data_IF_725821442828
#
_entry.id   IF_725821442828
#
_cell.length_a   1.000
_cell.length_b   1.000
_cell.length_c   1.000
_cell.angle_alpha   90.00
_cell.angle_beta   90.00
_cell.angle_gamma   90.00
#
_symmetry.space_group_name_H-M   'P 1'
#
loop_
_entity.id
_entity.type
_entity.pdbx_description
1 polymer ?
#
# COMPACT_ATOMS: atom_id res chain seq x y z
N UNK A 1 -13.89 -0.42 8.61
CA UNK A 1 -13.27 -0.49 9.86
C UNK A 1 -12.38 0.70 10.33
N UNK A 2 -13.52 2.26 10.29
CA UNK A 2 -12.65 3.25 10.16
C UNK A 2 -13.36 3.60 11.45
N UNK A 3 -12.24 4.52 12.17
CA UNK A 3 -12.15 5.19 13.34
C UNK A 3 -12.48 4.51 14.82
N UNK A 4 -11.28 3.63 15.02
CA UNK A 4 -11.13 3.06 16.29
C UNK A 4 -9.91 3.55 16.95
N UNK A 5 -9.39 3.53 17.62
CA UNK A 5 -8.53 3.78 18.39
C UNK A 5 -7.76 2.53 19.15
N UNK A 6 -6.17 2.66 18.47
CA UNK A 6 -5.31 0.73 18.73
C UNK A 6 -6.26 -0.46 18.15
N UNK A 7 -6.36 -0.32 16.96
CA UNK A 7 -7.30 -1.35 16.63
C UNK A 7 -5.70 -1.85 16.01
N UNK A 8 -6.01 -3.80 16.08
CA UNK A 8 -4.96 -4.81 15.77
C UNK A 8 -5.57 -5.66 15.12
N UNK A 9 -4.68 -5.98 13.96
CA UNK A 9 -5.16 -7.28 12.62
C UNK A 9 -4.35 -8.16 12.83
N UNK A 10 -4.12 -9.45 13.42
CA UNK A 10 -2.76 -9.80 13.07
C UNK A 10 -3.26 -11.81 12.76
N UNK A 11 -2.17 -12.40 12.41
CA UNK A 11 -2.38 -13.71 12.46
C UNK A 11 -3.57 -14.28 11.30
N UNK A 12 -4.37 -13.43 10.43
CA UNK A 12 -5.25 -13.58 9.76
C UNK A 12 -4.90 -14.26 8.52
N UNK A 13 -5.41 -15.27 7.53
CA UNK A 13 -5.78 -15.13 6.04
C UNK A 13 -6.55 -14.67 5.13
N UNK A 14 -6.50 -13.46 4.48
CA UNK A 14 -7.17 -13.22 3.58
C UNK A 14 -7.06 -13.15 2.56
N UNK A 15 -7.59 -14.08 1.81
CA UNK A 15 -7.61 -14.43 0.37
C UNK A 15 -8.71 -14.85 -0.29
N UNK A 16 -8.71 -14.58 -1.67
CA UNK A 16 -9.29 -15.33 -3.19
C UNK A 16 -10.91 -14.58 -2.92
N UNK A 17 -10.45 -13.27 -2.84
CA UNK A 17 -11.54 -12.12 -3.29
C UNK A 17 -12.44 -12.20 -4.63
N UNK A 18 -13.67 -12.64 -4.66
CA UNK A 18 -14.56 -13.22 -5.68
C UNK A 18 -14.50 -11.62 -6.76
N UNK A 19 -13.72 -11.52 -7.96
CA UNK A 19 -13.56 -10.74 -8.93
C UNK A 19 -14.84 -10.69 -9.78
N UNK A 20 -15.65 -11.61 -10.09
CA UNK A 20 -16.51 -11.67 -10.83
C UNK A 20 -18.16 -11.83 -9.87
N UNK A 21 -18.03 -11.41 -8.56
CA UNK A 21 -19.01 -11.85 -7.46
C UNK A 21 -20.62 -10.96 -8.19
N UNK A 22 -20.53 -10.72 -9.35
CA UNK A 22 -21.74 -9.96 -9.51
C UNK A 22 -22.47 -8.57 -8.88
N UNK A 23 -21.12 -7.76 -8.62
CA UNK A 23 -21.12 -6.36 -7.97
C UNK A 23 -21.48 -5.57 -9.32
N UNK A 24 -22.40 -4.63 -8.97
CA UNK A 24 -23.05 -3.49 -9.89
C UNK A 24 -21.94 -2.56 -10.60
N UNK A 25 -20.90 -2.50 -9.89
CA UNK A 25 -19.52 -1.43 -10.17
C UNK A 25 -18.96 -2.35 -11.65
N UNK A 26 -18.88 -3.93 -11.76
CA UNK A 26 -18.17 -5.01 -12.62
C UNK A 26 -17.24 -5.36 -11.57
N UNK A 27 -16.01 -6.20 -12.37
CA UNK A 27 -15.30 -6.79 -11.57
C UNK A 27 -14.43 -6.33 -10.74
N UNK A 28 -14.51 -7.03 -9.43
CA UNK A 28 -14.71 -6.09 -8.09
C UNK A 28 -13.70 -6.68 -7.11
N UNK A 29 -12.39 -7.72 -7.24
CA UNK A 29 -11.81 -8.64 -6.29
C UNK A 29 -10.47 -8.08 -5.31
N UNK A 30 -11.24 -7.60 -4.42
CA UNK A 30 -10.23 -6.75 -3.70
C UNK A 30 -10.00 -7.26 -2.43
N UNK A 31 -8.63 -7.02 -1.97
CA UNK A 31 -8.40 -7.59 -0.47
C UNK A 31 -8.84 -6.69 0.79
N UNK A 32 -8.35 -5.49 1.38
CA UNK A 32 -8.68 -4.73 2.30
C UNK A 32 -8.52 -3.41 2.36
N UNK A 33 -9.49 -2.16 2.72
CA UNK A 33 -9.00 -1.15 3.45
C UNK A 33 -8.25 -0.82 4.74
N UNK A 34 -7.70 -0.39 4.96
CA UNK A 34 -6.70 -0.63 6.36
C UNK A 34 -6.12 0.97 7.07
N UNK A 35 -6.61 1.06 7.75
CA UNK A 35 -6.88 2.51 8.53
C UNK A 35 -6.77 3.02 9.95
N UNK A 36 -6.72 3.86 10.45
CA UNK A 36 -7.60 4.09 12.13
C UNK A 36 -6.19 4.73 12.88
N UNK A 37 -6.98 5.22 13.97
CA UNK A 37 -6.16 5.78 14.74
C UNK A 37 -5.07 5.14 15.29
N UNK A 38 -4.12 4.57 15.30
CA UNK A 38 -2.99 3.91 15.93
C UNK A 38 -3.14 2.75 16.01
N UNK A 39 -3.67 2.23 14.27
CA UNK A 39 -3.78 0.69 14.18
C UNK A 39 -2.31 -0.07 13.70
N UNK A 40 -2.91 -1.44 14.38
CA UNK A 40 -1.22 -2.46 13.74
C UNK A 40 -2.00 -3.87 12.89
N UNK A 41 -0.94 -3.50 11.84
CA UNK A 41 -1.93 -4.92 10.98
C UNK A 41 -0.32 -5.58 10.70
N UNK A 42 -0.33 -6.51 11.34
CA UNK A 42 0.68 -7.98 11.70
C UNK A 42 1.02 -9.54 11.45
N UNK A 43 1.40 -9.94 11.01
CA UNK A 43 1.41 -11.19 10.75
C UNK A 43 0.16 -11.79 9.73
N UNK A 44 0.09 -11.17 9.04
CA UNK A 44 -1.19 -11.57 7.94
C UNK A 44 -0.96 -12.41 6.66
N UNK A 45 -1.20 -13.08 6.13
CA UNK A 45 -1.50 -13.07 4.81
C UNK A 45 -2.34 -12.47 3.79
N UNK A 46 -2.01 -11.72 3.02
CA UNK A 46 -2.72 -11.39 1.98
C UNK A 46 -2.45 -11.88 0.49
N UNK A 47 -4.09 -12.61 0.06
CA UNK A 47 -3.35 -13.77 -1.36
C UNK A 47 -4.71 -13.32 -2.30
N UNK A 48 -3.94 -13.51 -3.71
CA UNK A 48 -4.68 -13.18 -4.80
C UNK A 48 -6.33 -12.25 -5.17
N UNK A 49 -5.93 -11.28 -4.04
CA UNK A 49 -6.85 -10.28 -4.62
C UNK A 49 -6.24 -9.58 -5.86
N UNK A 50 -6.64 -8.74 -6.39
CA UNK A 50 -6.85 -7.63 -7.94
C UNK A 50 -6.28 -6.51 -7.68
N UNK A 51 -6.73 -6.18 -6.34
CA UNK A 51 -6.22 -5.09 -5.66
C UNK A 51 -6.40 -4.95 -4.65
N UNK A 52 -6.06 -3.63 -3.64
CA UNK A 52 -6.20 -3.33 -2.12
C UNK A 52 -5.72 -4.31 -1.47
N UNK A 53 -4.39 -4.60 -1.52
CA UNK A 53 -3.45 -5.09 -0.78
C UNK A 53 -2.19 -5.20 0.32
N UNK A 54 -2.66 -4.02 1.24
CA UNK A 54 -3.70 -3.69 1.53
C UNK A 54 -4.42 -1.82 0.39
N UNK A 55 -5.36 -1.12 0.57
CA UNK A 55 -5.32 -0.07 0.31
C UNK A 55 -5.07 0.66 1.72
N UNK A 56 -4.65 1.64 1.43
CA UNK A 56 -4.20 2.51 2.92
C UNK A 56 -4.81 3.76 2.65
N UNK A 57 -6.17 3.46 3.76
CA UNK A 57 -7.16 5.13 3.36
C UNK A 57 -7.72 5.64 4.74
N UNK A 58 -7.77 6.66 4.82
CA UNK A 58 -8.23 7.58 5.77
C UNK A 58 -9.64 7.48 6.17
N UNK A 59 -10.12 7.40 7.22
CA UNK A 59 -11.63 7.78 7.64
C UNK A 59 -11.81 9.25 7.26
N UNK A 60 -13.36 9.22 7.05
CA UNK A 60 -13.82 10.43 6.61
C UNK A 60 -13.77 12.25 7.95
N UNK A 61 -13.38 11.53 8.45
CA UNK A 61 -12.97 12.60 9.94
C UNK A 61 -11.42 12.24 10.68
N UNK A 62 -10.89 12.16 9.82
CA UNK A 62 -9.24 11.73 9.70
C UNK A 62 -8.67 13.08 9.87
N UNK A 63 -7.30 13.33 11.00
CA UNK A 63 -6.46 14.14 10.42
C UNK A 63 -5.01 13.79 10.22
N UNK A 64 -4.21 14.92 9.94
CA UNK A 64 -2.92 14.33 9.55
C UNK A 64 -2.10 13.64 10.83
N UNK A 65 -2.68 14.13 11.82
CA UNK A 65 -2.25 14.01 13.57
C UNK A 65 -2.37 12.50 13.74
N UNK A 66 -3.88 12.47 13.51
CA UNK A 66 -4.40 10.77 14.50
C UNK A 66 -4.59 9.75 13.43
N UNK A 67 -3.82 9.52 12.47
CA UNK A 67 -4.56 8.55 11.35
C UNK A 67 -2.78 7.60 11.19
N UNK A 68 -2.89 6.71 11.97
CA UNK A 68 -1.35 6.18 12.24
C UNK A 68 -1.57 4.60 12.18
N UNK A 69 -0.68 4.24 10.91
CA UNK A 69 -1.06 2.88 10.93
C UNK A 69 0.31 2.14 10.65
N UNK A 70 0.65 1.08 11.37
CA UNK A 70 2.30 -0.08 11.12
C UNK A 70 1.61 -1.21 10.92
N UNK A 71 2.05 -1.13 9.39
CA UNK A 71 1.73 -2.53 9.00
C UNK A 71 3.60 -3.04 8.97
N UNK A 72 3.46 -4.26 9.68
CA UNK A 72 4.47 -5.24 9.99
C UNK A 72 4.43 -6.77 9.54
N UNK A 73 5.37 -7.60 9.16
CA UNK A 73 5.63 -8.92 8.95
C UNK A 73 4.43 -9.28 8.24
N UNK A 74 3.69 -9.00 7.32
CA UNK A 74 2.43 -9.52 6.61
C UNK A 74 3.66 -10.32 5.34
N UNK A 75 2.66 -10.74 4.87
CA UNK A 75 3.23 -11.34 3.44
C UNK A 75 1.93 -10.92 2.55
N UNK A 76 2.25 -10.27 1.34
CA UNK A 76 1.71 -10.32 0.10
C UNK A 76 1.97 -11.32 -0.73
N UNK A 77 0.59 -11.72 -1.21
CA UNK A 77 0.83 -12.64 -2.38
C UNK A 77 0.24 -12.38 -3.61
N UNK A 78 0.72 -12.76 -5.04
CA UNK A 78 -0.03 -12.73 -5.86
C UNK A 78 -1.13 -11.64 -6.64
N UNK A 79 -1.01 -10.62 -6.39
CA UNK A 79 -1.86 -9.12 -6.62
C UNK A 79 -2.14 -8.91 -8.06
N UNK A 80 -3.25 -8.34 -8.56
CA UNK A 80 -3.12 -8.31 -9.81
C UNK A 80 -2.91 -7.02 -10.55
N UNK A 81 -3.80 -5.92 -9.78
CA UNK A 81 -3.81 -4.71 -10.51
C UNK A 81 -2.67 -3.71 -9.40
N UNK A 82 -3.12 -3.67 -7.93
CA UNK A 82 -2.06 -3.30 -7.13
C UNK A 82 -2.02 -4.10 -5.67
N UNK A 83 -0.39 -3.81 -5.48
CA UNK A 83 -0.03 -4.68 -4.25
C UNK A 83 -0.48 -3.40 -2.95
N UNK A 84 -0.04 -2.73 -1.79
CA UNK A 84 -0.38 -1.47 -1.00
C UNK A 84 -0.20 -0.36 -1.97
N UNK A 85 -1.13 0.50 -1.74
CA UNK A 85 -1.45 1.99 -1.82
C UNK A 85 -2.19 2.69 -1.48
N UNK A 86 -2.47 3.98 -1.37
CA UNK A 86 -2.78 4.85 -0.93
C UNK A 86 -2.59 5.79 0.24
N UNK A 87 -2.68 5.61 0.98
CA UNK A 87 -1.66 6.19 2.44
C UNK A 87 -1.91 8.15 2.42
N UNK A 88 -2.97 8.67 2.12
CA UNK A 88 -3.73 9.70 2.11
C UNK A 88 -3.27 10.42 3.17
N UNK A 89 -2.58 11.66 3.23
CA UNK A 89 -2.10 12.47 4.97
C UNK A 89 -2.32 11.54 6.08
N UNK A 90 -1.82 10.02 6.07
CA UNK A 90 -1.45 9.21 7.08
C UNK A 90 -0.07 9.19 7.64
N UNK A 91 0.42 8.76 8.56
CA UNK A 91 1.78 8.24 9.26
C UNK A 91 1.66 6.69 9.52
N UNK A 92 2.26 6.43 8.43
CA UNK A 92 2.20 4.78 7.76
C UNK A 92 4.07 4.25 8.22
N UNK A 93 3.87 2.78 9.17
CA UNK A 93 4.88 2.16 8.87
C UNK A 93 4.83 0.99 7.48
N UNK A 94 5.43 0.62 6.95
CA UNK A 94 5.52 -0.02 6.33
C UNK A 94 7.10 -1.22 6.58
N UNK A 95 6.98 -2.14 7.24
CA UNK A 95 8.19 -2.88 7.77
C UNK A 95 8.26 -4.81 7.91
N UNK A 96 9.60 -4.88 7.27
CA UNK A 96 9.78 -6.05 7.32
C UNK A 96 8.48 -6.99 6.40
N UNK A 97 7.61 -6.82 5.91
CA UNK A 97 6.54 -7.25 5.05
C UNK A 97 7.41 -8.29 3.90
N UNK A 98 7.01 -9.03 3.46
CA UNK A 98 7.15 -9.86 2.27
C UNK A 98 6.10 -10.17 1.10
N UNK A 99 7.01 -9.31 -0.05
CA UNK A 99 6.08 -9.30 -1.36
C UNK A 99 6.29 -10.14 -2.05
N UNK A 100 5.37 -11.39 -2.50
CA UNK A 100 5.62 -12.40 -3.54
C UNK A 100 4.89 -12.30 -4.92
N UNK A 101 5.28 -11.65 -6.02
CA UNK A 101 4.53 -11.23 -6.68
C UNK A 101 4.76 -12.93 -7.50
N UNK A 102 3.04 -13.10 -7.85
CA UNK A 102 2.55 -14.80 -8.29
C UNK A 102 2.17 -14.72 -9.92
N UNK A 103 1.34 -15.70 -10.39
CA UNK A 103 0.87 -15.80 -12.05
C UNK A 103 0.10 -15.05 -12.15
N UNK A 104 -0.75 -14.30 -11.14
CA UNK A 104 -1.60 -12.79 -11.47
C UNK A 104 -1.01 -11.87 -11.63
N UNK A 105 -0.14 -11.76 -11.06
CA UNK A 105 1.34 -10.57 -11.23
C UNK A 105 1.51 -10.06 -12.34
N UNK A 106 1.28 -9.02 -13.09
CA UNK A 106 1.89 -8.28 -14.18
C UNK A 106 3.47 -8.49 -14.02
N UNK A 107 3.93 -9.34 -15.50
CA UNK A 107 4.93 -9.17 -16.05
C UNK A 107 5.40 -7.88 -16.49
N UNK A 108 7.14 -7.71 -16.13
CA UNK A 108 7.44 -6.06 -17.54
C UNK A 108 7.25 -4.86 -16.88
N UNK A 109 6.26 -4.59 -15.84
CA UNK A 109 5.97 -4.37 -15.38
C UNK A 109 6.31 -3.22 -13.77
N UNK A 110 5.95 -2.17 -13.99
CA UNK A 110 6.57 -1.79 -12.29
C UNK A 110 6.19 -2.33 -11.01
N UNK A 111 4.15 -2.66 -11.52
CA UNK A 111 3.37 -3.51 -10.88
C UNK A 111 4.14 -4.98 -9.73
N UNK A 112 5.16 -4.91 -10.42
CA UNK A 112 6.08 -6.46 -10.00
C UNK A 112 6.90 -6.29 -8.47
N UNK A 113 7.96 -4.76 -8.76
CA UNK A 113 8.33 -4.37 -7.71
C UNK A 113 8.21 -3.77 -6.70
N UNK A 114 6.88 -3.15 -7.05
CA UNK A 114 6.19 -2.05 -6.18
C UNK A 114 5.79 -2.76 -5.00
N UNK A 115 6.32 -2.22 -3.68
CA UNK A 115 6.12 -2.35 -1.94
C UNK A 115 4.78 -1.24 -2.45
N UNK A 116 4.95 -0.15 -2.12
CA UNK A 116 3.34 0.96 -2.26
C UNK A 116 3.21 1.95 -3.24
N UNK A 117 2.53 2.36 -3.87
CA UNK A 117 2.06 3.40 -4.83
C UNK A 117 1.40 4.57 -4.07
N UNK A 118 1.98 5.48 -3.70
CA UNK A 118 1.40 6.59 -2.47
C UNK A 118 -0.01 7.44 -3.44
N UNK A 119 -0.72 8.11 -2.75
CA UNK A 119 -2.02 8.72 -3.26
C UNK A 119 -1.71 9.99 -1.94
N UNK A 120 -2.66 11.17 -2.90
CA UNK A 120 -3.30 12.42 -2.22
C UNK A 120 -4.76 12.20 -2.50
N UNK A 121 -5.27 13.16 -1.46
CA UNK A 121 -7.23 13.73 -2.34
C UNK A 121 -6.64 15.11 -3.12
N UNK A 122 -6.91 14.79 -4.06
CA UNK A 122 -6.98 15.54 -4.80
C UNK A 122 -8.53 16.61 -5.77
N UNK A 123 -8.98 16.15 -6.02
CA UNK A 123 -10.67 16.43 -6.73
C UNK A 123 -11.21 17.07 -5.93
N UNK A 124 -11.90 17.71 -6.54
CA UNK A 124 -13.42 18.67 -6.13
C UNK A 124 -14.60 17.85 -4.91
N UNK A 125 -14.41 16.27 -4.95
CA UNK A 125 -15.10 15.18 -4.58
C UNK A 125 -14.13 15.24 -3.19
N UNK A 126 -12.92 14.89 -3.45
CA UNK A 126 -12.26 15.13 -2.48
C UNK A 126 -12.22 16.37 -1.38
N UNK A 127 -11.95 17.17 -1.77
CA UNK A 127 -11.75 18.34 -1.06
C UNK A 127 -13.49 18.63 -0.05
N UNK A 128 -14.49 17.65 -1.01
CA UNK A 128 -15.92 18.01 -0.30
C UNK A 128 -15.88 16.82 1.13
N UNK A 129 -15.59 15.69 0.59
CA UNK A 129 -15.63 14.68 1.54
C UNK A 129 -14.40 14.70 2.96
N UNK A 130 -13.47 15.13 2.61
CA UNK A 130 -12.31 15.14 3.13
C UNK A 130 -11.35 16.81 3.37
N UNK A 131 -11.63 17.58 3.62
CA UNK A 131 -12.06 19.07 4.14
C UNK A 131 -9.94 18.91 4.66
N UNK A 132 -9.98 18.24 5.88
CA UNK A 132 -9.25 18.27 6.76
C UNK A 132 -7.78 17.61 6.05
N UNK A 133 -8.18 16.71 5.25
CA UNK A 133 -6.81 15.93 4.68
C UNK A 133 -6.38 16.77 3.00
N UNK A 134 -7.24 17.59 2.21
CA UNK A 134 -6.90 17.73 1.25
C UNK A 134 -6.00 18.24 0.46
N UNK A 135 -5.59 17.73 -0.06
CA UNK A 135 -4.24 18.21 -0.88
C UNK A 135 -2.83 17.73 0.35
N UNK A 136 -2.75 16.99 0.68
CA UNK A 136 -1.59 16.50 1.50
C UNK A 136 -1.22 14.84 2.14
N UNK A 137 0.22 15.24 1.85
CA UNK A 137 0.85 13.99 1.25
C UNK A 137 0.62 13.24 2.81
N UNK A 138 1.01 11.72 3.00
CA UNK A 138 1.59 11.34 4.15
C UNK A 138 2.67 11.19 4.58
N UNK A 139 3.10 10.56 5.83
CA UNK A 139 4.23 10.27 6.07
C UNK A 139 4.88 9.15 6.15
N UNK A 140 5.93 8.66 6.09
CA UNK A 140 6.56 7.03 5.90
C UNK A 140 7.66 6.80 6.37
N UNK A 141 7.87 5.62 6.83
CA UNK A 141 8.71 4.88 7.39
C UNK A 141 8.77 3.40 6.67
N UNK A 142 9.56 3.27 6.08
CA UNK A 142 9.29 2.25 4.49
C UNK A 142 11.20 1.54 4.53
N UNK A 143 11.44 0.17 5.82
CA UNK A 143 12.06 -0.21 5.58
C UNK A 143 12.59 -2.21 5.64
N UNK A 144 13.46 -2.20 5.64
CA UNK A 144 13.24 -4.26 5.82
C UNK A 144 12.25 -5.11 5.24
N UNK A 145 11.76 -4.63 4.17
CA UNK A 145 10.82 -5.37 3.18
C UNK A 145 11.11 -6.19 2.40
N UNK A 146 10.75 -7.40 1.42
CA UNK A 146 11.66 -8.03 0.92
C UNK A 146 10.69 -8.10 -0.22
N UNK A 147 10.75 -7.79 -1.82
CA UNK A 147 10.56 -8.31 -3.09
C UNK A 147 10.68 -9.16 -3.81
N UNK A 148 10.32 -10.41 -3.89
CA UNK A 148 10.99 -11.70 -4.51
C UNK A 148 9.84 -12.56 -5.23
N UNK A 149 9.91 -12.42 -6.41
CA UNK A 149 9.42 -13.25 -7.16
C UNK A 149 10.22 -14.89 -7.44
N UNK A 150 11.35 -14.98 -6.89
CA UNK A 150 11.64 -16.46 -7.27
C UNK A 150 12.10 -16.70 -8.49
N UNK A 151 12.55 -15.83 -9.31
CA UNK A 151 13.69 -15.81 -10.54
C UNK A 151 12.38 -16.67 -11.91
N UNK A 152 10.85 -16.77 -11.16
CA UNK A 152 9.93 -17.52 -12.34
C UNK A 152 10.08 -16.80 -13.54
N UNK A 153 10.09 -15.05 -13.59
CA UNK A 153 9.29 -14.47 -14.95
C UNK A 153 10.45 -13.63 -15.29
N UNK A 154 11.78 -14.02 -15.35
CA UNK A 154 12.92 -13.52 -16.02
C UNK A 154 13.92 -12.20 -15.61
N UNK A 155 15.04 -12.27 -15.83
CA UNK A 155 15.88 -11.76 -15.12
C UNK A 155 15.74 -10.44 -14.89
N UNK A 156 14.58 -9.33 -15.71
CA UNK A 156 14.44 -8.23 -15.46
C UNK A 156 13.23 -7.90 -14.72
N UNK A 157 12.43 -8.54 -14.31
CA UNK A 157 11.45 -8.54 -13.16
C UNK A 157 12.07 -9.16 -12.06
N UNK A 158 13.52 -10.15 -11.95
CA UNK A 158 13.77 -10.34 -10.72
C UNK A 158 15.43 -9.36 -9.89
N UNK A 159 15.70 -8.92 -11.10
CA UNK A 159 15.95 -7.40 -10.86
C UNK A 159 15.68 -6.51 -10.30
N UNK A 160 14.08 -6.16 -10.81
CA UNK A 160 13.52 -5.18 -10.11
C UNK A 160 12.95 -5.22 -9.06
N UNK A 161 12.55 -6.80 -8.81
CA UNK A 161 12.05 -7.55 -7.20
C UNK A 161 13.66 -6.78 -6.42
N UNK A 162 14.59 -7.47 -6.84
CA UNK A 162 15.83 -7.34 -5.98
C UNK A 162 16.56 -5.86 -5.38
N UNK A 163 16.39 -5.10 -6.61
CA UNK A 163 16.22 -3.43 -6.31
C UNK A 163 15.15 -3.37 -5.25
N UNK A 164 14.31 -3.33 -5.48
CA UNK A 164 13.02 -2.83 -4.10
C UNK A 164 13.66 -3.64 -3.00
N UNK A 165 13.90 -4.75 -2.93
CA UNK A 165 14.53 -5.25 -1.59
C UNK A 165 15.40 -4.39 -1.23
N UNK A 166 16.66 -4.74 -2.15
CA UNK A 166 17.95 -3.20 -1.28
C UNK A 166 17.30 -1.99 -1.12
N UNK A 167 16.90 -1.57 -1.81
CA UNK A 167 16.24 -0.04 -1.07
C UNK A 167 14.63 -0.13 -1.42
N UNK A 168 13.94 -0.04 -0.25
CA UNK A 168 12.60 -0.18 -0.15
C UNK A 168 11.84 1.45 -0.44
N UNK A 169 12.97 2.54 -0.34
CA UNK A 169 12.32 3.70 -0.56
C UNK A 169 12.36 4.48 -2.13
N UNK A 170 13.84 4.16 -2.30
CA UNK A 170 14.04 4.18 -3.89
C UNK A 170 13.24 3.47 -4.85
N UNK A 171 13.32 2.09 -4.86
CA UNK A 171 12.75 0.93 -6.09
C UNK A 171 11.20 0.84 -5.82
N UNK A 172 10.74 0.75 -4.20
CA UNK A 172 9.60 0.27 -4.15
C UNK A 172 8.27 1.01 -3.96
N UNK A 173 9.07 2.62 -3.84
CA UNK A 173 8.08 3.45 -3.56
C UNK A 173 7.05 4.29 -4.70
N UNK A 174 6.37 4.10 -5.18
CA UNK A 174 5.72 4.38 -6.73
C UNK A 174 4.66 5.86 -6.20
N UNK A 175 4.55 6.77 -7.13
CA UNK A 175 3.06 7.38 -7.21
C UNK A 175 1.92 7.49 -7.76
N UNK A 176 1.33 7.24 -7.09
CA UNK A 176 -0.35 7.13 -7.75
C UNK A 176 -1.36 8.67 -8.49
N UNK A 177 -0.93 9.44 -7.46
CA UNK A 177 -1.25 10.71 -7.46
C UNK A 177 -2.13 11.12 -8.77
N UNK A 178 -1.13 10.75 -9.78
CA UNK A 178 -1.82 11.39 -11.35
C UNK A 178 -2.29 10.18 -12.38
N UNK A 179 -2.40 8.71 -11.40
CA UNK A 179 -2.62 7.71 -11.91
C UNK A 179 -1.71 6.48 -12.77
N UNK A 180 -0.53 7.66 -12.81
CA UNK A 180 0.81 6.90 -13.33
C UNK A 180 1.77 5.97 -12.28
N UNK A 181 1.65 4.96 -12.77
CA UNK A 181 2.62 3.78 -12.15
C UNK A 181 4.10 4.03 -12.18
N UNK A 182 4.43 5.40 -11.99
CA UNK A 182 5.66 5.53 -12.29
C UNK A 182 6.97 5.44 -11.12
N UNK A 183 8.13 5.68 -11.25
CA UNK A 183 9.10 6.00 -10.11
C UNK A 183 8.49 7.46 -9.79
N UNK A 184 8.75 7.08 -7.93
CA UNK A 184 8.54 8.81 -7.70
C UNK A 184 9.37 9.88 -8.35
N UNK A 185 8.84 10.91 -8.72
CA UNK A 185 9.43 12.23 -9.37
C UNK A 185 10.45 13.15 -8.55
N UNK A 186 11.63 13.88 -8.84
CA UNK A 186 11.85 14.40 -7.85
C UNK A 186 10.71 15.68 -6.93
N UNK A 187 10.04 16.09 -7.54
CA UNK A 187 9.35 16.94 -6.62
C UNK A 187 8.19 16.08 -5.77
N UNK A 188 7.62 14.52 -6.58
CA UNK A 188 7.31 13.94 -5.52
C UNK A 188 8.44 13.69 -4.07
N UNK A 189 9.03 13.15 -4.55
CA UNK A 189 9.68 12.51 -3.89
C UNK A 189 10.34 13.91 -2.32
N UNK A 190 10.54 14.96 -2.71
CA UNK A 190 10.78 16.71 -2.07
C UNK A 190 9.21 16.58 -1.31
N UNK A 191 8.11 16.47 -1.67
CA UNK A 191 6.92 16.51 -0.89
C UNK A 191 6.39 15.62 0.10
N UNK A 192 7.29 14.03 -0.13
CA UNK A 192 6.70 13.12 0.78
C UNK A 192 7.92 13.27 1.95
N UNK A 193 7.41 13.22 2.84
CA UNK A 193 8.38 12.47 4.32
C UNK A 193 8.74 11.46 4.60
N UNK A 194 10.01 11.32 3.79
CA UNK A 194 10.59 10.07 4.99
C UNK A 194 10.76 9.90 6.65
N UNK A 195 10.45 9.51 7.49
CA UNK A 195 10.18 9.59 8.83
C UNK A 195 11.09 8.53 9.19
N UNK A 196 10.77 8.76 10.60
CA UNK A 196 11.27 7.51 11.91
C UNK A 196 9.69 6.92 11.98
N UNK A 197 10.34 5.42 12.29
CA UNK A 197 8.73 4.79 12.58
C UNK A 197 8.01 5.71 13.94
N UNK A 198 6.61 5.49 13.65
CA UNK A 198 5.65 5.93 14.80
C UNK A 198 5.24 5.09 15.46
N UNK A 199 5.06 4.73 17.06
CA UNK A 199 4.31 4.25 17.49
C UNK A 199 2.73 4.42 17.75
N UNK A 200 2.60 2.90 17.31
CA UNK A 200 1.38 2.70 17.20
C UNK A 200 0.31 2.09 18.42
N UNK A 201 1.26 1.65 19.95
CA UNK A 201 0.81 1.24 21.20
C UNK A 201 0.81 0.14 21.33
#
# INVERSE_FOLDING_TARGET
LGDVYKRQLQWCLISESLRLGGHTKGPHGYGGIWGGMKASFHHNLLAHHDSRNPRLGPGVNSTKENEIVDMRNNVIYNWCGNSCYGGEAMHVNIVNNFYKPGPATPTGTSKRGRIIAIDKKVSDSDKKSYPAIFDTWGDFFIQGNVVDDGQINGAADYDRCMKATKDNWEYGVYNQFDKKYGTLDEGTKKALKRTTPVETG
#
